data_IF_127498048854
#
_entry.id   IF_127498048854
#
_cell.length_a   1.000
_cell.length_b   1.000
_cell.length_c   1.000
_cell.angle_alpha   90.00
_cell.angle_beta   90.00
_cell.angle_gamma   90.00
#
_symmetry.space_group_name_H-M   'P 1'
#
loop_
_entity.id
_entity.type
_entity.pdbx_description
1 polymer ?
#
# COMPACT_ATOMS: atom_id res chain seq x y z
N UNK A 1 -10.97 1.77 -10.96
CA UNK A 1 -11.66 1.28 -10.83
C UNK A 1 -10.93 -0.11 -10.21
N UNK A 2 -9.77 -0.90 -11.15
CA UNK A 2 -9.35 -2.38 -10.89
C UNK A 2 -9.26 -1.79 -9.09
N UNK A 3 -8.40 -1.15 -8.90
CA UNK A 3 -7.75 -1.16 -7.45
C UNK A 3 -9.12 -1.51 -6.15
N UNK A 4 -10.27 -0.72 -7.13
CA UNK A 4 -11.66 -1.08 -5.96
C UNK A 4 -12.56 -2.48 -6.14
N UNK A 5 -12.19 -2.59 -7.12
CA UNK A 5 -12.90 -3.87 -7.57
C UNK A 5 -12.02 -5.03 -6.87
N UNK A 6 -10.73 -5.01 -6.52
CA UNK A 6 -10.00 -5.90 -6.33
C UNK A 6 -9.99 -5.53 -4.64
N UNK A 7 -9.98 -4.91 -4.33
CA UNK A 7 -10.59 -4.11 -3.08
C UNK A 7 -11.54 -4.77 -2.52
N UNK A 8 -12.58 -4.42 -2.77
CA UNK A 8 -13.93 -5.31 -2.88
C UNK A 8 -13.81 -7.07 -2.82
N UNK A 9 -13.13 -7.69 -3.81
CA UNK A 9 -12.94 -9.31 -4.36
C UNK A 9 -11.86 -9.71 -2.75
N UNK A 10 -11.14 -8.55 -2.65
CA UNK A 10 -10.45 -8.93 -0.79
C UNK A 10 -11.11 -9.31 -0.17
N UNK A 11 -12.04 -7.82 -0.02
CA UNK A 11 -13.18 -8.16 1.23
C UNK A 11 -13.96 -9.23 1.20
N UNK A 12 -14.65 -9.57 0.08
CA UNK A 12 -15.19 -11.07 -0.22
C UNK A 12 -14.39 -12.22 0.44
N UNK A 13 -13.33 -12.06 -0.15
CA UNK A 13 -12.31 -13.69 0.31
C UNK A 13 -12.27 -13.70 1.44
N UNK A 14 -11.93 -12.67 2.00
CA UNK A 14 -11.41 -12.78 3.68
C UNK A 14 -12.56 -12.67 4.74
N UNK A 15 -14.02 -12.14 4.22
CA UNK A 15 -15.40 -12.38 4.48
C UNK A 15 -15.88 -14.01 4.05
N UNK A 16 -15.16 -14.57 3.61
CA UNK A 16 -15.52 -16.03 3.77
C UNK A 16 -14.30 -16.90 3.97
N UNK A 17 -13.36 -16.25 4.69
CA UNK A 17 -12.47 -17.23 5.75
C UNK A 17 -13.55 -16.97 6.81
N UNK A 18 -13.57 -15.84 7.31
CA UNK A 18 -14.60 -15.70 8.81
C UNK A 18 -15.64 -16.59 8.51
N UNK A 19 -16.42 -16.51 7.33
CA UNK A 19 -17.92 -17.58 7.40
C UNK A 19 -17.34 -18.54 7.45
N UNK A 20 -16.06 -19.54 6.87
CA UNK A 20 -15.42 -20.63 6.69
C UNK A 20 -15.20 -21.07 8.18
N UNK A 21 -14.76 -19.99 9.25
CA UNK A 21 -14.46 -20.43 10.63
C UNK A 21 -15.83 -20.47 11.16
N UNK A 22 -17.17 -19.87 11.12
CA UNK A 22 -18.09 -19.82 11.73
C UNK A 22 -18.36 -21.17 11.67
N UNK A 23 -18.55 -21.92 10.30
CA UNK A 23 -18.69 -23.57 10.01
C UNK A 23 -17.88 -24.62 10.83
N UNK A 24 -17.14 -24.38 11.98
CA UNK A 24 -16.16 -24.86 12.53
C UNK A 24 -15.20 -26.02 11.52
N UNK A 25 -15.19 -25.70 10.25
CA UNK A 25 -14.63 -26.40 9.51
C UNK A 25 -12.90 -25.64 9.69
N UNK A 26 -12.74 -24.85 9.83
CA UNK A 26 -11.23 -24.59 10.07
C UNK A 26 -10.37 -25.05 11.00
N UNK A 27 -9.40 -25.97 11.03
CA UNK A 27 -9.02 -26.93 12.37
C UNK A 27 -7.37 -26.68 12.21
N UNK A 28 -6.96 -25.77 13.28
CA UNK A 28 -5.38 -25.72 13.28
C UNK A 28 -4.54 -26.98 13.01
N UNK A 29 -3.33 -27.36 13.25
CA UNK A 29 -2.32 -28.33 13.13
C UNK A 29 -2.43 -29.11 13.95
N UNK A 30 -3.06 -28.60 15.50
CA UNK A 30 -3.43 -29.47 16.75
C UNK A 30 -4.84 -29.93 16.93
N UNK A 31 -5.31 -30.34 15.74
CA UNK A 31 -7.01 -30.36 15.66
C UNK A 31 -8.02 -29.35 16.43
N UNK A 32 -7.62 -28.09 17.15
CA UNK A 32 -8.16 -27.43 17.45
C UNK A 32 -9.34 -26.14 16.26
N UNK A 33 -10.27 -26.35 16.91
CA UNK A 33 -11.39 -25.74 15.54
C UNK A 33 -10.65 -24.54 15.80
N UNK A 34 -10.43 -23.17 14.47
CA UNK A 34 -10.41 -21.90 14.51
C UNK A 34 -11.92 -21.29 14.40
N UNK A 35 -12.16 -20.65 15.53
CA UNK A 35 -13.35 -19.94 15.75
C UNK A 35 -13.82 -18.75 15.25
N UNK A 36 -14.58 -18.71 14.45
CA UNK A 36 -15.17 -17.02 14.39
C UNK A 36 -15.08 -16.04 15.69
N UNK A 37 -14.52 -15.99 15.89
CA UNK A 37 -14.46 -14.93 17.33
C UNK A 37 -14.09 -13.22 16.73
N UNK A 38 -14.03 -12.55 17.98
CA UNK A 38 -13.26 -10.86 17.68
C UNK A 38 -12.07 -10.83 17.38
N UNK A 39 -11.36 -12.05 17.82
CA UNK A 39 -9.24 -12.00 17.26
C UNK A 39 -9.46 -12.43 15.80
N UNK A 40 -9.87 -13.72 15.28
CA UNK A 40 -10.04 -13.83 13.83
C UNK A 40 -10.51 -12.39 13.24
N UNK A 41 -11.76 -12.09 13.52
CA UNK A 41 -12.32 -10.87 12.48
C UNK A 41 -10.73 -10.02 12.65
N UNK A 42 -10.67 -9.58 13.45
CA UNK A 42 -8.97 -8.97 13.67
C UNK A 42 -8.25 -8.73 13.02
N UNK A 43 -7.59 -10.32 13.04
CA UNK A 43 -6.33 -10.54 12.33
C UNK A 43 -6.82 -10.80 10.72
N UNK A 44 -8.51 -10.84 10.49
CA UNK A 44 -8.40 -10.72 8.63
C UNK A 44 -8.24 -9.46 8.65
N UNK A 45 -9.11 -8.13 9.28
CA UNK A 45 -9.02 -7.37 9.23
C UNK A 45 -7.65 -6.13 9.28
N UNK A 46 -6.77 -6.75 9.65
CA UNK A 46 -5.56 -6.48 9.72
C UNK A 46 -4.53 -7.31 8.38
N UNK A 47 -4.77 -8.23 7.48
CA UNK A 47 -4.53 -9.10 6.50
C UNK A 47 -4.89 -8.06 5.26
N UNK A 48 -6.23 -7.93 5.66
CA UNK A 48 -6.96 -6.90 4.64
C UNK A 48 -6.07 -5.57 4.18
N UNK A 49 -5.35 -4.87 5.46
CA UNK A 49 -5.08 -3.70 5.58
C UNK A 49 -3.86 -3.82 5.05
N UNK A 50 -2.97 -4.80 5.43
CA UNK A 50 -1.28 -5.03 5.41
C UNK A 50 -1.27 -5.45 3.50
N UNK A 51 -2.10 -6.04 3.33
CA UNK A 51 -2.22 -6.84 1.58
C UNK A 51 -3.03 -5.87 0.86
N UNK A 52 -3.09 -4.53 1.15
CA UNK A 52 -3.74 -3.47 0.21
C UNK A 52 -2.84 -2.91 -0.72
N UNK A 53 -1.28 -2.86 -0.37
CA UNK A 53 -0.36 -1.96 -1.53
C UNK A 53 0.12 -3.16 -2.27
N UNK A 54 -0.47 -4.65 -1.95
CA UNK A 54 -0.22 -5.35 -3.42
C UNK A 54 -1.22 -5.06 -4.36
N UNK A 55 -2.14 -4.62 -4.38
CA UNK A 55 -3.54 -4.51 -5.23
C UNK A 55 -2.95 -2.92 -6.08
N UNK A 56 -1.92 -2.26 -5.79
CA UNK A 56 -1.27 -1.59 -7.05
C UNK A 56 -0.17 -2.16 -7.68
N UNK A 57 0.60 -3.40 -7.06
CA UNK A 57 1.70 -3.74 -7.86
C UNK A 57 1.31 -4.62 -9.34
N UNK A 58 0.82 -3.72 -10.46
CA UNK A 58 1.17 -4.28 -11.85
C UNK A 58 2.80 -4.10 -12.32
N UNK A 59 3.67 -5.07 -12.10
CA UNK A 59 4.47 -6.05 -12.74
C UNK A 59 4.93 -5.69 -14.23
N UNK A 60 3.68 -5.70 -14.92
CA UNK A 60 3.54 -5.58 -16.40
C UNK A 60 3.78 -4.22 -16.94
N UNK A 61 4.14 -3.06 -15.89
CA UNK A 61 3.85 -1.41 -16.66
C UNK A 61 5.37 -1.38 -16.39
N UNK A 62 5.83 -0.28 -17.28
CA UNK A 62 7.26 0.38 -17.44
C UNK A 62 7.39 1.28 -16.34
N UNK A 63 6.34 1.77 -15.45
CA UNK A 63 6.28 2.46 -14.32
C UNK A 63 6.63 2.27 -12.75
N UNK A 64 6.90 1.04 -13.01
CA UNK A 64 6.80 -0.35 -11.65
C UNK A 64 5.93 -0.59 -10.62
N UNK A 65 4.42 -0.56 -11.47
CA UNK A 65 2.94 -0.32 -10.99
C UNK A 65 2.54 0.56 -10.47
N UNK A 66 3.45 1.60 -10.68
CA UNK A 66 2.19 2.88 -10.53
C UNK A 66 2.28 4.22 -10.98
N UNK A 67 1.48 4.73 -11.63
CA UNK A 67 1.37 5.68 -12.60
C UNK A 67 2.12 7.43 -11.74
N UNK A 68 2.90 7.59 -12.98
CA UNK A 68 4.00 8.72 -12.45
C UNK A 68 2.79 10.23 -12.74
N UNK A 69 1.75 10.59 -13.33
CA UNK A 69 1.33 11.06 -12.85
C UNK A 69 -0.35 11.10 -12.74
N UNK A 70 -0.78 12.20 -11.71
CA UNK A 70 -2.18 11.59 -10.73
C UNK A 70 -1.65 10.76 -9.90
N UNK A 71 -0.63 10.59 -9.32
CA UNK A 71 -0.27 9.45 -8.54
C UNK A 71 -0.99 10.25 -6.53
N UNK A 72 -1.09 11.37 -6.28
CA UNK A 72 -1.63 11.59 -5.02
C UNK A 72 -3.09 11.34 -5.03
N UNK A 73 -3.71 11.95 -6.23
CA UNK A 73 -5.15 12.07 -5.78
C UNK A 73 -5.67 10.37 -6.31
N UNK A 74 -5.07 9.43 -7.04
CA UNK A 74 -5.35 8.01 -7.22
C UNK A 74 -5.21 7.16 -5.64
N UNK A 75 -3.85 7.51 -5.22
CA UNK A 75 -3.59 6.60 -3.72
C UNK A 75 -4.42 7.32 -2.69
N UNK A 76 -4.65 8.29 -2.64
CA UNK A 76 -5.22 9.04 -1.21
C UNK A 76 -7.05 8.20 -1.55
N UNK A 77 -7.44 9.02 -2.75
CA UNK A 77 -8.93 8.21 -3.23
C UNK A 77 -9.23 6.77 -3.08
N UNK A 78 -7.77 6.40 -3.48
CA UNK A 78 -7.73 4.92 -3.81
C UNK A 78 -7.91 4.17 -2.24
N UNK A 79 -7.33 4.41 -1.59
CA UNK A 79 -7.04 4.14 0.04
C UNK A 79 -8.25 4.97 0.78
N UNK A 80 -9.01 6.14 0.69
CA UNK A 80 -10.55 6.24 1.19
C UNK A 80 -11.31 5.23 0.78
N UNK A 81 -11.58 5.43 -0.58
CA UNK A 81 -12.51 4.65 -1.28
C UNK A 81 -13.15 2.94 -0.76
N UNK A 82 -11.40 2.19 -0.98
CA UNK A 82 -11.28 1.10 -0.48
C UNK A 82 -11.38 0.61 0.86
N UNK A 83 -11.00 1.95 1.82
CA UNK A 83 -11.28 1.21 3.57
C UNK A 83 -12.92 1.21 3.26
N UNK A 84 -13.66 2.83 2.68
CA UNK A 84 -15.14 2.85 3.07
C UNK A 84 -15.88 1.16 2.49
N UNK A 85 -15.28 0.51 1.47
CA UNK A 85 -15.85 -0.45 0.52
C UNK A 85 -15.84 -1.50 1.90
N UNK A 86 -14.28 -1.87 1.96
CA UNK A 86 -14.40 -2.94 3.06
C UNK A 86 -15.20 -2.43 4.42
N UNK A 87 -14.72 -1.45 4.67
CA UNK A 87 -15.95 -1.30 5.87
C UNK A 87 -16.96 -1.77 6.34
N UNK A 88 -17.64 -1.57 4.74
CA UNK A 88 -19.70 -1.85 4.58
C UNK A 88 -19.35 -3.10 4.04
N UNK A 89 -18.48 -3.96 3.39
CA UNK A 89 -18.15 -5.53 3.76
C UNK A 89 -18.65 -5.94 5.19
N UNK A 90 -17.83 -5.44 6.16
CA UNK A 90 -17.05 -6.21 7.33
C UNK A 90 -18.32 -5.59 8.26
N UNK A 91 -19.95 -5.11 7.70
CA UNK A 91 -20.69 -4.80 8.86
C UNK A 91 -21.24 -5.83 8.16
N UNK A 92 -21.58 -6.90 7.71
CA UNK A 92 -22.09 -8.68 7.65
C UNK A 92 -21.07 -9.27 8.35
N UNK A 93 -19.94 -8.90 9.27
CA UNK A 93 -18.99 -9.75 9.44
C UNK A 93 -19.90 -10.69 11.01
N UNK A 94 -20.59 -9.49 11.85
CA UNK A 94 -20.91 -9.67 13.08
C UNK A 94 -22.22 -10.88 13.41
N UNK A 95 -22.46 -11.09 12.01
CA UNK A 95 -23.69 -12.17 11.33
C UNK A 95 -22.78 -12.99 11.77
N UNK A 96 -21.86 -13.81 11.36
CA UNK A 96 -20.80 -15.13 11.52
C UNK A 96 -20.36 -15.53 12.82
N UNK A 97 -20.52 -14.48 13.86
CA UNK A 97 -19.94 -14.75 15.04
C UNK A 97 -21.64 -15.40 16.11
N UNK A 98 -22.35 -15.27 15.66
CA UNK A 98 -23.32 -16.09 16.26
C UNK A 98 -23.44 -15.80 17.89
N UNK A 99 -23.61 -16.95 18.73
CA UNK A 99 -23.72 -17.37 19.99
C UNK A 99 -22.14 -16.92 20.72
N UNK A 100 -20.85 -16.65 19.98
CA UNK A 100 -19.73 -16.33 20.20
C UNK A 100 -19.30 -14.94 20.05
N UNK A 101 -20.53 -14.13 20.25
CA UNK A 101 -20.21 -12.68 20.32
C UNK A 101 -20.38 -12.15 21.37
N UNK A 102 -19.22 -11.63 22.10
CA UNK A 102 -19.13 -11.23 23.31
C UNK A 102 -19.62 -9.33 22.85
N UNK A 103 -20.59 -9.31 23.65
CA UNK A 103 -21.76 -7.87 23.94
C UNK A 103 -20.61 -6.94 24.16
N UNK A 104 -21.00 -5.68 23.57
CA UNK A 104 -19.65 -4.48 23.36
C UNK A 104 -18.83 -4.28 22.86
N UNK A 105 -18.01 -5.46 22.58
CA UNK A 105 -16.87 -5.46 21.52
C UNK A 105 -17.30 -4.99 20.28
N UNK A 106 -15.83 -4.39 19.46
CA UNK A 106 -16.09 -3.71 18.34
C UNK A 106 -16.76 -4.73 17.38
N UNK A 107 -16.39 -6.27 17.02
CA UNK A 107 -16.57 -7.14 16.68
C UNK A 107 -17.86 -7.52 16.52
N UNK A 108 -18.91 -7.37 17.71
CA UNK A 108 -19.81 -7.72 17.80
C UNK A 108 -20.78 -6.48 17.26
N UNK A 109 -20.74 -5.57 17.89
CA UNK A 109 -21.51 -3.96 17.75
C UNK A 109 -21.85 -3.45 16.50
N UNK A 110 -20.54 -4.18 15.42
CA UNK A 110 -19.80 -3.26 14.12
C UNK A 110 -21.36 -2.81 13.40
N UNK A 111 -22.35 -3.58 13.34
CA UNK A 111 -23.97 -2.96 12.65
C UNK A 111 -24.72 -1.93 13.36
N UNK A 112 -24.38 -2.48 14.61
CA UNK A 112 -25.50 -1.66 15.55
C UNK A 112 -24.84 -0.21 16.15
N UNK A 113 -23.69 -0.20 16.17
CA UNK A 113 -22.91 1.20 17.13
C UNK A 113 -22.40 1.76 16.25
N UNK A 114 -22.42 2.91 15.61
CA UNK A 114 -22.04 4.26 14.85
C UNK A 114 -20.42 3.99 15.07
N UNK A 115 -19.87 4.39 16.65
CA UNK A 115 -18.47 4.35 17.30
C UNK A 115 -18.03 2.96 16.84
N UNK A 116 -17.91 1.83 16.98
CA UNK A 116 -17.33 0.71 16.33
C UNK A 116 -17.58 0.75 14.58
N UNK A 117 -17.77 1.36 14.19
CA UNK A 117 -17.91 1.09 12.72
C UNK A 117 -17.26 2.30 12.31
N UNK A 118 -17.10 3.57 12.82
CA UNK A 118 -16.01 4.39 12.50
C UNK A 118 -14.72 3.85 12.92
N UNK A 119 -14.11 3.28 14.08
CA UNK A 119 -13.03 2.56 14.64
C UNK A 119 -12.93 1.90 13.68
N UNK A 120 -13.29 0.83 13.06
CA UNK A 120 -12.84 0.05 11.71
C UNK A 120 -12.41 0.90 10.67
N UNK A 121 -13.42 1.82 10.56
CA UNK A 121 -12.85 2.72 9.58
C UNK A 121 -11.88 3.23 9.15
N UNK A 122 -11.46 4.06 10.89
CA UNK A 122 -10.12 4.49 10.65
C UNK A 122 -9.25 3.30 10.36
N UNK A 123 -9.36 2.25 11.05
CA UNK A 123 -8.52 1.35 11.39
C UNK A 123 -8.02 1.03 9.97
N UNK A 124 -9.04 0.89 9.21
CA UNK A 124 -8.75 0.65 7.71
C UNK A 124 -7.86 1.38 6.94
N UNK A 125 -8.69 2.65 7.24
CA UNK A 125 -7.59 4.12 6.64
C UNK A 125 -6.21 4.10 7.13
N UNK A 126 -5.97 4.07 8.13
CA UNK A 126 -4.80 4.32 8.60
C UNK A 126 -3.72 2.64 8.53
N UNK A 127 -4.10 1.37 8.59
CA UNK A 127 -3.61 0.82 7.83
C UNK A 127 -3.24 0.36 6.87
N UNK A 128 -4.33 0.82 5.94
CA UNK A 128 -4.16 0.94 4.38
C UNK A 128 -2.84 1.86 4.16
N UNK A 129 -3.06 3.18 4.47
CA UNK A 129 -2.37 3.90 4.15
C UNK A 129 -0.72 3.86 4.66
N UNK A 130 -0.36 3.08 6.02
CA UNK A 130 0.91 3.11 6.77
C UNK A 130 1.60 1.55 5.54
N UNK A 131 0.54 0.91 5.29
CA UNK A 131 0.90 -0.21 4.69
C UNK A 131 1.54 0.07 3.40
N UNK A 132 1.22 1.30 2.80
CA UNK A 132 1.25 1.25 1.35
C UNK A 132 2.65 2.56 1.17
N UNK A 133 2.14 3.06 2.57
CA UNK A 133 4.24 3.76 2.84
C UNK A 133 5.03 3.17 3.16
N UNK A 134 5.03 1.97 3.53
CA UNK A 134 5.78 1.43 4.03
C UNK A 134 6.49 0.43 2.78
N UNK A 135 5.51 -0.05 1.62
CA UNK A 135 5.44 -0.96 0.32
C UNK A 135 6.26 0.27 -0.75
N UNK A 136 5.32 1.27 -0.41
CA UNK A 136 6.28 2.06 -1.80
C UNK A 136 7.04 2.46 -2.19
N UNK A 137 8.25 2.97 -0.89
CA UNK A 137 9.91 3.07 -1.04
C UNK A 137 10.71 1.56 -1.31
N UNK A 138 10.12 0.82 -1.11
CA UNK A 138 10.25 -0.90 -1.42
C UNK A 138 10.23 -1.14 -2.83
N UNK A 139 9.04 -0.79 -3.39
CA UNK A 139 8.63 -1.02 -4.40
C UNK A 139 9.35 -0.14 -5.48
N UNK A 140 10.04 1.21 -5.48
CA UNK A 140 10.68 1.91 -6.50
C UNK A 140 12.41 1.96 -6.20
N UNK A 141 12.88 2.00 -4.76
CA UNK A 141 14.13 1.55 -4.44
C UNK A 141 14.64 0.54 -5.29
N UNK A 142 14.19 -1.01 -5.58
CA UNK A 142 14.76 -2.26 -5.82
C UNK A 142 14.72 -2.65 -4.32
N UNK A 143 15.69 -3.62 -4.89
CA UNK A 143 16.17 -4.84 -4.16
C UNK A 143 17.21 -4.13 -3.01
N UNK A 144 17.87 -3.03 -3.26
CA UNK A 144 18.86 -2.32 -2.18
C UNK A 144 17.97 -1.79 -0.94
N UNK A 145 16.88 -0.88 -1.32
CA UNK A 145 16.30 -0.39 -0.37
C UNK A 145 15.27 -1.37 0.22
N UNK A 146 14.33 -2.34 -0.98
CA UNK A 146 14.02 -3.48 0.02
C UNK A 146 14.77 -4.58 1.03
N UNK A 147 15.83 -4.59 0.94
CA UNK A 147 16.25 -5.14 1.80
C UNK A 147 16.69 -4.46 3.22
N UNK A 148 16.23 -3.21 3.27
CA UNK A 148 16.93 -2.38 4.84
C UNK A 148 15.23 -2.41 5.19
N UNK A 149 14.05 -2.31 4.21
CA UNK A 149 12.98 -1.74 4.42
C UNK A 149 12.29 -3.09 5.19
N UNK A 150 12.93 -4.19 4.87
CA UNK A 150 12.07 -5.49 4.80
C UNK A 150 12.21 -5.87 6.47
N UNK A 151 13.25 -5.45 7.18
CA UNK A 151 12.94 -5.22 9.38
C UNK A 151 11.50 -4.36 9.49
N UNK A 152 11.38 -3.25 9.08
CA UNK A 152 10.32 -2.15 9.06
C UNK A 152 8.94 -3.09 9.11
N UNK A 153 9.31 -3.25 7.95
CA UNK A 153 7.95 -3.47 6.82
C UNK A 153 7.53 -5.24 8.06
N UNK A 154 8.67 -6.08 8.02
CA UNK A 154 8.30 -7.14 8.97
C UNK A 154 7.50 -6.60 10.62
N UNK A 155 8.14 -5.65 11.09
CA UNK A 155 7.86 -4.71 12.51
C UNK A 155 6.73 -4.17 12.56
N UNK A 156 6.56 -3.76 11.23
CA UNK A 156 4.72 -3.09 10.82
C UNK A 156 3.94 -4.02 10.76
N UNK A 157 4.37 -5.26 10.01
CA UNK A 157 3.27 -6.66 9.65
C UNK A 157 2.66 -6.86 11.07
N UNK A 158 3.80 -7.29 12.29
CA UNK A 158 2.96 -7.70 13.62
C UNK A 158 2.42 -6.59 14.39
N UNK A 159 2.63 -5.21 14.15
CA UNK A 159 1.99 -4.34 14.70
C UNK A 159 0.46 -4.49 14.13
N UNK A 160 0.31 -4.28 13.17
CA UNK A 160 -1.06 -4.13 12.50
C UNK A 160 -1.87 -5.03 12.78
N UNK A 161 -1.61 -6.54 12.78
CA UNK A 161 -2.19 -7.50 13.45
C UNK A 161 -2.51 -7.54 14.98
N UNK A 162 -1.57 -7.38 15.86
CA UNK A 162 -1.89 -7.03 17.07
C UNK A 162 -2.85 -6.27 17.43
N UNK A 163 -2.51 -4.85 16.94
CA UNK A 163 -3.59 -3.65 16.79
C UNK A 163 -4.62 -4.13 15.93
N UNK A 164 -5.40 -4.98 14.87
CA UNK A 164 -6.24 -5.57 14.59
C UNK A 164 -6.98 -6.56 15.52
N UNK A 165 -6.48 -7.65 16.13
CA UNK A 165 -6.84 -8.27 17.42
C UNK A 165 -7.13 -7.02 18.73
N UNK A 166 -6.68 -5.78 18.74
CA UNK A 166 -7.07 -5.21 20.19
C UNK A 166 -8.26 -4.16 19.84
N UNK A 167 -8.26 -3.64 18.72
CA UNK A 167 -9.67 -2.97 17.57
C UNK A 167 -10.67 -4.00 17.70
N UNK A 168 -10.83 -4.71 18.01
CA UNK A 168 -12.09 -6.29 17.28
C UNK A 168 -12.22 -6.60 19.17
N UNK A 169 -11.62 -6.24 19.37
CA UNK A 169 -11.72 -7.23 21.22
C UNK A 169 -12.07 -6.70 21.87
N UNK A 170 -11.87 -5.50 22.31
CA UNK A 170 -11.98 -4.19 22.76
C UNK A 170 -13.49 -3.59 22.60
N UNK A 171 -13.95 -3.09 23.58
CA UNK A 171 -15.14 -1.91 23.18
C UNK A 171 -14.85 -1.13 22.50
N UNK A 172 -15.61 -0.08 22.12
CA UNK A 172 -15.33 0.90 21.01
C UNK A 172 -14.74 2.33 22.43
N UNK A 173 -13.60 3.00 22.27
CA UNK A 173 -13.37 4.05 23.81
C UNK A 173 -12.83 5.09 22.50
N UNK A 174 -13.22 6.11 23.44
CA UNK A 174 -12.67 7.51 23.07
C UNK A 174 -11.01 7.60 22.23
N UNK A 175 -10.32 6.85 23.59
CA UNK A 175 -8.79 6.97 23.59
C UNK A 175 -8.69 6.16 22.23
N UNK A 176 -8.73 5.10 22.16
CA UNK A 176 -8.78 4.17 21.08
C UNK A 176 -9.35 5.14 19.79
N UNK A 177 -10.18 5.43 19.43
CA UNK A 177 -10.60 6.13 18.37
C UNK A 177 -9.83 7.47 18.01
N UNK A 178 -9.19 7.94 19.03
CA UNK A 178 -8.56 9.41 19.00
C UNK A 178 -6.85 8.54 18.97
N UNK A 179 -6.20 7.63 18.37
CA UNK A 179 -5.07 6.99 18.24
C UNK A 179 -5.72 6.64 17.03
N UNK A 180 -6.35 6.19 16.40
CA UNK A 180 -6.82 5.56 15.12
C UNK A 180 -7.29 6.90 14.25
N UNK A 181 -7.75 8.28 14.50
CA UNK A 181 -7.75 9.51 13.87
C UNK A 181 -6.18 9.83 13.68
N UNK A 182 -5.68 9.69 14.70
CA UNK A 182 -3.93 10.67 14.61
C UNK A 182 -3.12 9.08 13.78
N UNK A 183 -3.48 8.21 13.53
CA UNK A 183 -2.97 7.43 12.66
C UNK A 183 -3.27 6.86 11.25
N UNK A 184 -4.64 7.54 11.02
CA UNK A 184 -4.80 7.36 9.54
C UNK A 184 -4.95 8.81 8.92
N UNK A 185 -4.57 10.10 9.85
CA UNK A 185 -4.12 11.09 9.49
C UNK A 185 -2.80 11.24 9.08
N UNK A 186 -1.99 11.04 9.92
CA UNK A 186 -1.04 10.99 9.93
C UNK A 186 0.10 10.05 8.50
N UNK A 187 -0.95 8.74 8.43
CA UNK A 187 -0.66 7.78 7.68
C UNK A 187 -0.73 8.45 5.54
N UNK A 188 -1.92 9.25 5.84
CA UNK A 188 -2.22 9.59 4.89
C UNK A 188 -1.75 10.90 4.32
N UNK A 189 -1.03 11.55 5.30
CA UNK A 189 -0.34 12.63 5.21
C UNK A 189 1.29 12.53 4.83
N UNK A 190 1.87 11.49 5.32
CA UNK A 190 2.48 10.76 4.73
C UNK A 190 3.20 9.89 3.92
N UNK A 191 1.86 9.33 3.35
CA UNK A 191 1.49 8.74 1.98
C UNK A 191 1.68 10.25 0.73
N UNK A 192 0.85 10.84 1.15
CA UNK A 192 0.75 12.06 0.19
C UNK A 192 2.21 12.68 -0.42
N UNK A 193 2.74 12.74 1.15
CA UNK A 193 4.43 13.49 1.10
C UNK A 193 5.53 12.37 0.26
N UNK A 194 5.12 11.04 0.35
CA UNK A 194 5.87 10.20 -0.66
C UNK A 194 5.76 10.16 -1.77
N UNK A 195 4.09 10.32 -2.34
CA UNK A 195 3.71 10.30 -3.76
C UNK A 195 4.17 12.11 -4.40
N UNK A 196 4.16 13.07 -3.12
CA UNK A 196 5.34 13.88 -4.25
C UNK A 196 6.61 14.07 -4.21
N UNK A 197 7.33 13.55 -3.32
CA UNK A 197 8.56 13.38 -3.48
C UNK A 197 8.57 12.30 -4.30
N UNK A 198 7.85 11.42 -4.63
CA UNK A 198 8.36 10.46 -6.16
C UNK A 198 7.75 11.63 -7.22
N UNK A 199 7.24 11.96 -7.15
CA UNK A 199 6.67 12.96 -8.78
C UNK A 199 7.58 14.09 -8.84
N UNK A 200 8.35 14.31 -7.80
CA UNK A 200 10.08 15.32 -7.96
C UNK A 200 11.04 14.28 -8.50
N UNK A 201 11.39 13.10 -7.77
CA UNK A 201 12.29 12.74 -8.13
C UNK A 201 11.91 11.87 -9.70
N UNK A 202 10.86 11.43 -10.02
CA UNK A 202 10.21 11.32 -11.48
C UNK A 202 10.32 11.75 -12.81
N UNK A 203 10.38 13.32 -12.21
CA UNK A 203 10.43 14.11 -13.40
C UNK A 203 11.39 13.73 -14.77
N UNK A 204 10.80 13.53 -15.79
CA UNK A 204 11.71 12.82 -16.67
C UNK A 204 12.91 14.53 -16.62
N UNK A 205 13.99 13.91 -16.94
CA UNK A 205 15.06 14.65 -17.10
C UNK A 205 14.64 15.09 -18.56
N UNK A 206 14.79 16.05 -19.14
CA UNK A 206 14.23 16.97 -20.17
C UNK A 206 14.54 15.95 -21.49
N UNK A 207 14.12 15.23 -22.22
CA UNK A 207 14.19 14.42 -23.10
C UNK A 207 15.29 15.66 -24.46
N UNK A 208 16.33 15.86 -23.94
CA UNK A 208 17.38 16.61 -25.08
C UNK A 208 16.36 16.41 -26.64
N UNK A 209 16.20 17.56 -27.24
CA UNK A 209 15.33 17.62 -28.80
C UNK A 209 16.46 17.06 -29.48
N UNK A 210 16.28 16.52 -31.31
CA UNK A 210 17.39 15.89 -31.43
C UNK A 210 18.36 17.35 -31.54
N UNK A 211 17.76 18.55 -32.09
CA UNK A 211 18.46 20.22 -31.99
C UNK A 211 19.30 19.99 -31.07
N UNK A 212 19.19 19.71 -29.62
CA UNK A 212 19.57 20.02 -28.50
C UNK A 212 20.78 18.96 -28.02
N UNK A 213 20.25 17.99 -28.58
CA UNK A 213 21.38 16.64 -28.34
C UNK A 213 22.50 16.93 -29.66
N UNK A 214 22.33 17.34 -30.84
CA UNK A 214 23.65 18.09 -32.19
C UNK A 214 24.21 19.35 -31.24
N UNK A 215 23.12 20.17 -31.10
CA UNK A 215 24.18 21.38 -30.23
C UNK A 215 25.10 20.41 -28.75
N UNK A 216 24.74 20.46 -28.03
CA UNK A 216 25.65 19.57 -26.86
C UNK A 216 26.92 18.70 -27.63
N UNK A 217 26.52 17.52 -28.60
CA UNK A 217 27.69 17.64 -29.02
C UNK A 217 28.61 18.47 -29.93
N UNK A 218 28.20 19.17 -30.85
CA UNK A 218 29.07 20.20 -31.00
C UNK A 218 29.94 20.75 -30.40
N UNK A 219 29.15 21.48 -28.97
CA UNK A 219 30.31 21.99 -28.19
C UNK A 219 31.02 21.12 -27.35
N UNK A 220 30.73 19.96 -26.92
CA UNK A 220 31.90 18.65 -26.54
C UNK A 220 33.01 18.37 -27.96
N UNK A 221 32.56 18.70 -29.09
CA UNK A 221 33.22 18.42 -30.13
C UNK A 221 34.75 19.81 -30.01
N UNK A 222 33.93 20.83 -30.22
CA UNK A 222 34.83 22.47 -29.83
C UNK A 222 35.99 22.27 -28.53
N UNK A 223 35.16 21.71 -27.49
CA UNK A 223 35.47 22.00 -26.23
C UNK A 223 37.00 20.68 -26.41
N UNK A 224 36.92 19.67 -27.19
CA UNK A 224 37.65 18.33 -27.10
C UNK A 224 38.78 18.84 -28.72
N UNK A 225 38.51 19.65 -29.47
CA UNK A 225 39.53 20.69 -30.25
C UNK A 225 40.31 21.60 -29.69
N UNK A 226 40.17 22.79 -28.99
CA UNK A 226 40.49 23.38 -28.03
C UNK A 226 41.49 22.83 -27.32
N UNK A 227 41.08 21.68 -26.83
CA UNK A 227 42.46 20.78 -25.73
C UNK A 227 43.20 20.29 -26.54
N UNK A 228 43.53 20.50 -27.70
CA UNK A 228 44.35 19.40 -28.48
C UNK A 228 43.76 18.00 -28.45
N UNK A 229 42.86 17.15 -28.21
CA UNK A 229 42.93 15.79 -27.99
C UNK A 229 42.03 15.83 -29.36
N UNK A 230 42.83 15.49 -30.48
CA UNK A 230 42.43 15.08 -32.05
C UNK A 230 42.68 13.49 -32.43
N UNK A 231 42.86 12.40 -31.53
CA UNK A 231 42.45 11.07 -31.59
C UNK A 231 41.30 10.96 -32.46
N UNK A 232 41.75 10.60 -33.78
CA UNK A 232 40.55 10.73 -35.19
C UNK A 232 39.76 9.50 -35.09
N UNK A 233 39.60 8.83 -34.01
CA UNK A 233 38.39 7.42 -33.72
C UNK A 233 38.24 7.85 -32.90
N UNK A 234 36.80 8.10 -32.56
CA UNK A 234 35.66 8.06 -31.77
C UNK A 234 35.53 6.56 -31.01
N UNK A 235 35.65 6.68 -30.12
CA UNK A 235 35.04 4.85 -29.65
C UNK A 235 33.86 4.35 -30.11
N UNK A 236 33.80 3.62 -30.40
CA UNK A 236 32.27 3.21 -30.74
C UNK A 236 31.36 3.01 -29.45
N UNK A 237 30.44 3.72 -29.46
CA UNK A 237 29.60 3.48 -27.81
C UNK A 237 29.79 4.58 -27.03
N UNK A 238 31.18 5.39 -26.89
CA UNK A 238 31.68 5.93 -26.20
C UNK A 238 31.54 7.78 -26.41
N UNK A 239 31.87 8.01 -27.87
CA UNK A 239 31.76 9.00 -28.51
C UNK A 239 30.96 9.52 -29.54
N UNK A 240 30.09 8.38 -29.90
CA UNK A 240 28.61 8.45 -30.73
C UNK A 240 27.67 8.77 -29.97
N UNK A 241 26.74 9.78 -31.12
CA UNK A 241 25.62 9.71 -30.60
C UNK A 241 24.72 8.74 -30.01
N UNK A 242 24.55 8.36 -29.13
CA UNK A 242 23.50 6.93 -28.69
C UNK A 242 22.50 7.36 -29.17
N UNK A 243 22.18 5.58 -29.52
CA UNK A 243 21.01 5.53 -30.59
C UNK A 243 19.73 5.84 -28.71
N UNK A 244 18.21 6.16 -29.46
CA UNK A 244 17.15 6.25 -28.41
C UNK A 244 17.00 5.00 -27.78
N UNK A 245 17.29 4.63 -26.21
CA UNK A 245 16.90 3.51 -25.81
C UNK A 245 15.47 3.12 -25.78
N UNK A 246 15.11 2.39 -26.70
CA UNK A 246 13.73 1.49 -26.78
C UNK A 246 12.79 1.77 -25.82
#
# INVERSE_FOLDING_TARGET
MRVLGVSLFGALFFTFFIWLASTGLMVSNNFDIIEADAMWMGICAAGLAFLFPFLFMEHKRPDDGFRREGLIPLILLGVVASAVIVSLVALVWPLFLGERAVPGTVAAELNADPASFFLVLLFFIGGMAWSTCMMMPMMIGGYKVALWLLLPYLGFAFLIFFAGVQVFENPPSLLVTMIWVAVALSGLAVLAALAALRNVIDKPKPQMTASERDAAYQRYLEDRLQRGLTNENPLPGIDGPQPPRR
#
